data_IF_630029600803
#
_entry.id   IF_630029600803
#
_cell.length_a   1.000
_cell.length_b   1.000
_cell.length_c   1.000
_cell.angle_alpha   90.00
_cell.angle_beta   90.00
_cell.angle_gamma   90.00
#
_symmetry.space_group_name_H-M   'P 1'
#
loop_
_entity.id
_entity.type
_entity.pdbx_description
1 polymer ?
#
# COMPACT_ATOMS: atom_id res chain seq x y z
N UNK A 1 25.33 -67.99 27.78
CA UNK A 1 24.29 -67.93 27.80
C UNK A 1 23.27 -66.32 27.63
N UNK A 2 22.19 -66.26 27.12
CA UNK A 2 21.20 -65.33 26.34
C UNK A 2 20.31 -64.91 27.29
N UNK A 3 20.54 -63.84 27.81
CA UNK A 3 19.39 -63.73 28.86
C UNK A 3 18.24 -63.16 28.88
N UNK A 4 16.91 -63.72 28.87
CA UNK A 4 15.43 -63.16 28.58
C UNK A 4 14.85 -62.04 28.68
N UNK A 5 14.87 -61.61 27.51
CA UNK A 5 14.22 -59.96 27.13
C UNK A 5 12.86 -59.64 27.82
N UNK A 6 12.11 -60.57 28.15
CA UNK A 6 10.92 -60.79 28.83
C UNK A 6 11.22 -60.28 30.38
N UNK A 7 12.49 -60.24 31.10
CA UNK A 7 12.80 -60.37 32.31
C UNK A 7 13.91 -59.31 32.64
N UNK A 8 14.44 -59.33 31.67
CA UNK A 8 15.66 -58.27 32.12
C UNK A 8 15.33 -56.84 30.42
N UNK A 9 14.82 -56.05 31.05
CA UNK A 9 14.47 -54.24 30.07
C UNK A 9 15.85 -54.48 29.27
N UNK A 10 15.91 -54.27 28.08
CA UNK A 10 17.10 -54.33 26.94
C UNK A 10 18.12 -55.77 26.15
N UNK A 11 17.67 -56.58 27.28
CA UNK A 11 18.32 -58.15 26.86
C UNK A 11 17.35 -58.61 25.06
N UNK A 12 17.12 -57.98 24.60
CA UNK A 12 17.32 -58.23 23.54
C UNK A 12 17.12 -57.81 21.75
N UNK A 13 18.16 -56.61 22.32
CA UNK A 13 18.32 -55.70 20.64
C UNK A 13 19.67 -54.90 20.94
N UNK A 14 21.02 -56.20 20.36
CA UNK A 14 21.97 -55.60 20.83
C UNK A 14 22.06 -53.96 19.78
N UNK A 15 21.56 -53.21 19.16
CA UNK A 15 21.89 -51.90 18.94
C UNK A 15 22.83 -51.31 19.88
N UNK A 16 23.89 -51.04 19.38
CA UNK A 16 25.26 -49.86 19.99
C UNK A 16 24.06 -48.63 20.72
N UNK A 17 24.12 -48.27 22.15
CA UNK A 17 23.42 -46.60 22.19
C UNK A 17 24.21 -45.48 20.93
N UNK A 18 23.62 -44.56 20.32
CA UNK A 18 23.74 -43.88 19.47
C UNK A 18 25.01 -43.26 19.85
N UNK A 19 24.57 -42.75 21.71
CA UNK A 19 25.91 -41.82 22.07
C UNK A 19 27.16 -42.92 23.03
N UNK A 20 27.24 -44.81 22.34
CA UNK A 20 28.20 -44.97 23.07
C UNK A 20 29.14 -45.02 21.97
N UNK A 21 29.28 -44.35 20.57
CA UNK A 21 30.56 -44.27 19.63
C UNK A 21 30.92 -42.83 20.38
N UNK A 22 30.63 -41.58 20.89
CA UNK A 22 30.78 -40.71 20.96
C UNK A 22 31.39 -40.96 22.47
N UNK A 23 31.48 -41.44 23.65
CA UNK A 23 32.02 -41.53 24.77
C UNK A 23 33.46 -42.71 24.51
N UNK A 24 33.25 -43.68 23.63
CA UNK A 24 34.18 -44.06 23.13
C UNK A 24 34.96 -42.96 22.56
N UNK A 25 35.41 -42.55 21.58
CA UNK A 25 35.96 -40.98 21.47
C UNK A 25 36.15 -39.92 21.86
N UNK A 26 35.76 -39.65 22.94
CA UNK A 26 36.01 -38.94 24.21
C UNK A 26 36.85 -39.33 25.04
N UNK A 27 36.72 -40.87 25.31
CA UNK A 27 37.92 -41.89 26.10
C UNK A 27 39.17 -41.87 25.44
N UNK A 28 39.00 -42.04 23.99
CA UNK A 28 40.17 -41.99 23.12
C UNK A 28 40.81 -40.65 22.90
N UNK A 29 40.37 -39.09 23.26
CA UNK A 29 41.01 -38.50 23.03
C UNK A 29 41.83 -38.04 24.54
N UNK A 30 40.97 -37.98 25.46
CA UNK A 30 41.94 -38.21 26.51
C UNK A 30 43.36 -39.01 26.83
N UNK A 31 43.31 -40.43 26.33
CA UNK A 31 44.37 -41.59 26.65
C UNK A 31 45.40 -40.97 25.30
N UNK A 32 44.64 -40.26 24.40
CA UNK A 32 45.94 -40.53 23.26
C UNK A 32 46.53 -39.10 23.52
N UNK A 33 45.82 -37.97 24.41
CA UNK A 33 46.45 -37.10 24.89
C UNK A 33 47.48 -37.45 26.09
N UNK A 34 47.34 -38.14 26.58
CA UNK A 34 48.19 -38.68 28.13
C UNK A 34 49.00 -39.45 27.08
N UNK A 35 49.33 -40.03 26.11
CA UNK A 35 49.79 -41.03 25.79
C UNK A 35 51.21 -40.39 25.23
N UNK A 36 50.94 -39.36 24.62
CA UNK A 36 52.02 -38.23 24.00
C UNK A 36 53.04 -37.77 24.93
N UNK A 37 52.84 -36.82 26.14
CA UNK A 37 53.94 -36.32 27.15
C UNK A 37 52.97 -36.47 28.66
N UNK A 38 54.42 -36.49 29.77
CA UNK A 38 53.67 -36.02 30.78
C UNK A 38 53.28 -34.83 30.90
N UNK A 39 52.21 -34.45 31.76
CA UNK A 39 51.55 -32.84 31.79
C UNK A 39 52.05 -32.75 33.21
N UNK A 40 52.70 -31.28 33.47
CA UNK A 40 53.20 -30.87 34.99
C UNK A 40 52.10 -29.94 35.30
N UNK A 41 50.92 -29.54 34.25
CA UNK A 41 49.78 -28.51 34.74
C UNK A 41 48.88 -28.65 33.98
N UNK A 42 47.33 -28.49 34.49
CA UNK A 42 46.07 -28.64 33.72
C UNK A 42 45.88 -27.88 32.68
N UNK A 43 46.72 -26.82 32.44
CA UNK A 43 46.88 -25.50 31.18
C UNK A 43 47.42 -26.18 29.91
N UNK A 44 48.82 -26.78 30.46
CA UNK A 44 49.46 -27.51 29.08
C UNK A 44 48.45 -28.92 28.83
N UNK A 45 47.87 -29.52 29.57
CA UNK A 45 47.23 -30.48 28.98
C UNK A 45 45.65 -30.18 27.96
N UNK A 46 45.07 -29.38 28.76
CA UNK A 46 43.79 -28.82 27.89
C UNK A 46 44.46 -28.05 26.22
N UNK A 47 45.91 -27.51 26.77
CA UNK A 47 45.41 -26.33 25.47
C UNK A 47 46.33 -27.77 24.53
N UNK A 48 46.70 -29.05 24.99
CA UNK A 48 47.50 -30.20 24.18
C UNK A 48 45.96 -30.54 23.79
N UNK A 49 44.85 -30.91 24.31
CA UNK A 49 43.39 -31.65 24.32
C UNK A 49 43.42 -30.99 22.91
N UNK A 50 42.87 -29.92 23.11
CA UNK A 50 42.21 -29.01 21.52
C UNK A 50 43.28 -28.70 20.44
N UNK A 51 44.30 -29.12 20.39
CA UNK A 51 45.36 -29.79 19.26
C UNK A 51 45.47 -30.82 18.67
N UNK A 52 44.85 -32.20 19.46
CA UNK A 52 44.72 -32.98 19.32
C UNK A 52 43.80 -33.35 17.72
N UNK A 53 44.34 -34.28 16.50
CA UNK A 53 43.21 -34.65 15.56
C UNK A 53 43.39 -35.85 15.45
N UNK A 54 42.54 -37.01 15.61
CA UNK A 54 42.65 -38.09 14.92
C UNK A 54 41.24 -38.73 14.43
N UNK A 55 41.25 -39.83 13.69
CA UNK A 55 39.71 -40.70 13.51
C UNK A 55 39.65 -41.44 14.18
N UNK A 56 38.49 -40.97 14.83
CA UNK A 56 37.53 -42.01 15.79
C UNK A 56 36.49 -42.60 14.91
N UNK A 57 35.29 -43.46 15.69
CA UNK A 57 34.45 -44.55 15.62
C UNK A 57 33.70 -43.42 14.87
N UNK A 58 33.25 -41.83 15.48
CA UNK A 58 32.43 -41.15 15.03
C UNK A 58 33.04 -40.37 13.54
N UNK A 59 34.43 -40.71 13.48
CA UNK A 59 34.84 -40.21 11.80
C UNK A 59 35.79 -39.08 13.13
N UNK A 60 36.67 -37.96 12.16
CA UNK A 60 37.32 -37.04 12.13
C UNK A 60 37.28 -36.04 13.71
N UNK A 61 37.68 -36.33 14.93
CA UNK A 61 37.94 -35.64 16.44
C UNK A 61 38.98 -34.41 16.26
N UNK A 62 38.30 -33.16 16.00
CA UNK A 62 39.06 -32.14 16.39
C UNK A 62 37.97 -31.03 17.14
N UNK A 63 38.74 -29.94 17.63
CA UNK A 63 38.31 -28.71 18.07
C UNK A 63 38.48 -27.98 17.35
N UNK A 64 37.49 -27.16 17.59
CA UNK A 64 37.34 -25.76 16.88
C UNK A 64 38.32 -24.85 17.96
N UNK A 65 38.12 -23.49 17.46
CA UNK A 65 39.00 -22.07 18.65
C UNK A 65 38.43 -22.06 20.30
N UNK A 66 37.06 -22.57 20.06
CA UNK A 66 36.17 -22.31 21.39
C UNK A 66 36.08 -23.61 22.57
N UNK A 67 36.95 -24.53 21.55
CA UNK A 67 36.84 -26.08 22.41
C UNK A 67 35.92 -27.27 22.02
N UNK A 68 34.97 -27.07 21.40
CA UNK A 68 34.50 -27.70 20.78
C UNK A 68 34.17 -28.82 19.50
N UNK A 69 33.68 -29.81 19.40
CA UNK A 69 34.12 -30.86 18.53
C UNK A 69 33.41 -30.13 17.47
N UNK A 70 34.00 -30.40 16.04
CA UNK A 70 33.50 -30.07 14.62
C UNK A 70 32.13 -30.58 14.34
N UNK A 71 31.32 -29.86 13.87
CA UNK A 71 29.92 -30.76 13.78
C UNK A 71 30.09 -31.58 12.94
N UNK A 72 29.65 -32.97 12.79
CA UNK A 72 28.94 -33.56 11.24
C UNK A 72 27.95 -34.33 11.74
N UNK A 73 27.22 -33.96 10.78
CA UNK A 73 25.58 -34.35 10.68
C UNK A 73 25.09 -34.98 9.37
N UNK A 74 24.00 -36.24 10.24
CA UNK A 74 23.55 -36.76 8.72
C UNK A 74 22.30 -36.17 8.05
N UNK A 75 22.41 -35.90 7.06
CA UNK A 75 20.84 -35.50 6.55
C UNK A 75 20.01 -36.01 5.73
N UNK A 76 18.79 -36.42 5.94
CA UNK A 76 17.66 -37.35 6.47
C UNK A 76 16.53 -36.43 6.08
N UNK A 77 15.74 -38.05 4.57
CA UNK A 77 14.59 -37.18 4.43
C UNK A 77 13.56 -38.61 4.82
N UNK A 78 12.33 -38.24 5.42
CA UNK A 78 11.39 -38.64 5.54
C UNK A 78 10.50 -39.24 3.62
N UNK A 79 10.74 -40.73 3.51
CA UNK A 79 10.24 -41.17 2.23
C UNK A 79 9.65 -42.40 2.81
N UNK A 80 8.48 -42.43 1.71
CA UNK A 80 7.91 -44.06 2.11
C UNK A 80 8.59 -45.26 1.01
N UNK A 81 8.70 -45.79 1.76
CA UNK A 81 9.50 -47.06 1.76
C UNK A 81 8.46 -48.11 0.72
N UNK A 82 9.16 -48.99 -0.05
CA UNK A 82 8.76 -50.31 -0.73
C UNK A 82 7.42 -50.84 -0.40
N UNK A 83 7.72 -51.07 1.07
CA UNK A 83 7.15 -51.88 2.15
C UNK A 83 5.33 -50.89 2.29
N UNK A 84 5.01 -49.60 1.69
CA UNK A 84 4.44 -48.85 2.73
C UNK A 84 4.58 -48.07 4.42
N UNK A 85 5.50 -48.42 4.26
CA UNK A 85 5.86 -47.49 5.80
C UNK A 85 6.85 -46.10 5.51
N UNK A 86 6.72 -45.26 6.23
CA UNK A 86 7.42 -44.18 6.18
C UNK A 86 8.88 -44.46 6.60
N UNK A 87 10.22 -44.01 6.17
CA UNK A 87 11.66 -44.78 6.72
C UNK A 87 12.02 -43.03 6.09
N UNK A 88 13.07 -42.96 7.26
CA UNK A 88 14.39 -42.38 7.37
C UNK A 88 15.48 -42.60 6.37
N UNK A 89 15.76 -41.92 5.19
CA UNK A 89 17.16 -42.17 4.48
C UNK A 89 18.35 -41.21 4.23
N UNK A 90 19.11 -41.75 4.65
CA UNK A 90 19.93 -40.60 4.57
C UNK A 90 20.31 -40.06 3.04
N UNK A 91 20.48 -38.86 3.10
CA UNK A 91 20.43 -38.03 1.77
C UNK A 91 21.70 -37.34 1.40
N UNK A 92 22.11 -37.12 2.54
CA UNK A 92 23.57 -35.89 2.76
C UNK A 92 24.09 -36.17 3.83
N UNK A 93 25.13 -35.42 4.28
CA UNK A 93 25.93 -34.89 5.66
C UNK A 93 26.19 -33.62 5.21
N UNK A 94 26.40 -32.87 6.43
CA UNK A 94 26.62 -31.53 6.77
C UNK A 94 27.99 -31.62 7.47
N UNK A 95 29.25 -30.53 7.11
CA UNK A 95 30.22 -31.23 7.73
C UNK A 95 30.30 -29.46 8.09
N UNK A 96 30.94 -28.88 9.10
CA UNK A 96 30.67 -27.49 9.83
C UNK A 96 31.98 -26.89 9.28
N UNK A 97 33.22 -27.82 8.91
CA UNK A 97 34.55 -27.34 8.43
C UNK A 97 34.89 -26.98 6.95
N UNK A 98 33.65 -27.38 6.02
CA UNK A 98 33.64 -27.71 4.89
C UNK A 98 32.14 -26.20 4.59
N UNK A 99 32.38 -25.07 5.24
CA UNK A 99 31.68 -24.02 5.51
C UNK A 99 31.96 -23.06 4.13
N UNK A 100 33.34 -23.13 3.21
CA UNK A 100 33.50 -22.62 2.30
C UNK A 100 33.25 -22.91 0.69
N UNK A 101 32.70 -24.07 1.17
CA UNK A 101 31.82 -24.04 -0.74
C UNK A 101 30.21 -23.26 -0.69
N UNK A 102 29.76 -23.45 -2.21
CA UNK A 102 28.39 -22.86 -2.24
C UNK A 102 27.14 -23.39 -1.56
N UNK A 103 27.38 -24.44 -1.31
CA UNK A 103 26.42 -25.30 -0.29
C UNK A 103 26.40 -25.24 1.06
N UNK A 104 27.45 -24.22 1.70
CA UNK A 104 27.01 -24.53 2.62
C UNK A 104 27.75 -25.73 4.18
N UNK A 105 28.36 -25.76 3.93
CA UNK A 105 28.39 -27.35 4.20
C UNK A 105 27.98 -29.07 4.22
N UNK A 106 26.59 -28.29 3.47
CA UNK A 106 26.06 -29.65 2.65
C UNK A 106 26.48 -30.37 1.72
N UNK A 107 26.57 -31.91 1.72
CA UNK A 107 26.73 -32.57 0.71
C UNK A 107 25.73 -33.80 0.80
N UNK A 108 25.05 -33.43 -0.37
CA UNK A 108 23.60 -34.41 -0.91
C UNK A 108 24.47 -35.31 -1.94
N UNK A 109 24.21 -36.44 -1.98
CA UNK A 109 24.36 -37.73 -1.84
C UNK A 109 23.19 -38.52 -2.99
N UNK A 110 21.82 -37.63 -2.36
CA UNK A 110 20.18 -38.12 -3.08
C UNK A 110 19.73 -36.87 -3.21
N UNK A 111 18.86 -36.79 -3.94
CA UNK A 111 17.78 -35.64 -4.30
C UNK A 111 17.00 -35.81 -3.06
N UNK A 112 16.26 -34.69 -2.85
CA UNK A 112 15.26 -34.19 -1.89
C UNK A 112 14.08 -34.79 -2.31
N UNK A 113 13.02 -35.79 -1.57
CA UNK A 113 11.79 -36.00 -2.30
C UNK A 113 11.10 -35.08 -1.44
N UNK A 114 9.93 -34.00 -2.08
CA UNK A 114 9.19 -33.23 -1.47
C UNK A 114 7.20 -34.62 -1.53
N UNK A 115 6.67 -34.07 -0.29
CA UNK A 115 5.37 -34.80 -0.56
C UNK A 115 4.56 -35.28 -1.71
N UNK A 116 4.79 -34.08 -2.53
CA UNK A 116 4.38 -33.89 -4.21
C UNK A 116 5.19 -35.36 -5.37
N UNK A 117 5.72 -35.73 -4.42
CA UNK A 117 6.86 -36.65 -5.35
C UNK A 117 7.72 -35.92 -5.59
N UNK A 118 8.04 -34.44 -6.07
CA UNK A 118 8.93 -33.65 -6.43
C UNK A 118 9.95 -33.18 -6.02
N UNK A 119 11.43 -33.30 -6.68
CA UNK A 119 12.59 -33.06 -6.05
C UNK A 119 12.73 -31.15 -6.04
N UNK A 120 11.87 -30.38 -6.16
CA UNK A 120 11.82 -28.91 -6.40
C UNK A 120 10.98 -28.70 -5.44
N UNK A 121 11.82 -27.94 -4.93
CA UNK A 121 11.38 -27.47 -3.53
C UNK A 121 9.98 -26.12 -3.50
N UNK A 122 8.86 -26.97 -3.24
CA UNK A 122 7.58 -26.08 -3.28
C UNK A 122 7.30 -25.52 -2.77
N UNK A 123 6.64 -24.11 -3.09
CA UNK A 123 6.73 -22.50 -3.31
C UNK A 123 6.00 -22.39 -1.58
N UNK A 124 6.34 -21.96 -0.23
CA UNK A 124 5.77 -21.84 1.00
C UNK A 124 4.94 -20.84 1.23
N UNK A 125 4.38 -20.21 0.42
CA UNK A 125 3.36 -18.85 -0.12
C UNK A 125 2.36 -19.32 -1.19
N UNK A 126 1.16 -20.00 -1.07
CA UNK A 126 -0.03 -20.17 -2.13
C UNK A 126 -0.43 -18.60 -1.52
N UNK A 127 -0.59 -17.41 -2.62
CA UNK A 127 -1.71 -16.51 -2.30
C UNK A 127 -2.90 -16.46 -3.63
N UNK A 128 -4.06 -16.39 -3.28
CA UNK A 128 -5.52 -16.45 -3.55
C UNK A 128 -4.59 -15.80 -5.45
N UNK A 129 -5.35 -16.04 -6.42
CA UNK A 129 -5.05 -15.92 -7.65
C UNK A 129 -5.96 -13.71 -7.41
N UNK A 130 -4.97 -12.91 -8.34
CA UNK A 130 -5.48 -11.33 -8.24
C UNK A 130 -6.20 -11.00 -9.65
N UNK A 131 -7.06 -11.06 -9.84
CA UNK A 131 -7.74 -10.01 -11.43
C UNK A 131 -6.94 -8.83 -11.09
N UNK A 132 -6.46 -8.05 -11.94
CA UNK A 132 -5.80 -6.86 -12.34
C UNK A 132 -6.13 -6.10 -13.74
N UNK A 133 -6.24 -5.04 -13.90
CA UNK A 133 -6.42 -4.10 -15.07
C UNK A 133 -5.12 -3.83 -15.80
N UNK A 134 -4.73 -4.04 -16.41
CA UNK A 134 -3.11 -3.61 -17.10
C UNK A 134 -3.21 -2.45 -17.75
N UNK A 135 -3.09 -1.01 -17.28
CA UNK A 135 -2.84 0.11 -18.16
C UNK A 135 -2.48 0.28 -19.36
N UNK A 136 -1.31 -0.85 -19.75
CA UNK A 136 -0.70 -0.48 -20.87
C UNK A 136 -0.66 -1.41 -21.57
N UNK A 137 -1.37 -2.48 -21.44
CA UNK A 137 -1.82 -3.58 -22.59
C UNK A 137 -3.40 -3.59 -22.75
N UNK A 138 -3.90 -2.84 -22.19
CA UNK A 138 -5.14 -2.27 -22.16
C UNK A 138 -6.28 -3.46 -22.11
N UNK A 139 -6.35 -4.40 -21.45
CA UNK A 139 -6.40 -5.57 -21.19
C UNK A 139 -6.79 -6.29 -19.55
N UNK A 140 -7.79 -7.02 -19.40
CA UNK A 140 -7.71 -7.47 -17.78
C UNK A 140 -7.04 -8.82 -17.87
N UNK A 141 -6.02 -8.97 -16.76
CA UNK A 141 -5.13 -9.56 -16.56
C UNK A 141 -5.62 -10.61 -15.50
N UNK A 142 -5.41 -11.75 -15.04
CA UNK A 142 -4.96 -12.81 -13.91
C UNK A 142 -4.21 -13.29 -13.90
N UNK A 143 -3.47 -12.68 -12.69
CA UNK A 143 -2.45 -13.40 -11.72
C UNK A 143 -2.46 -14.69 -11.19
N UNK A 144 -2.49 -15.79 -11.34
CA UNK A 144 -2.45 -16.80 -10.67
C UNK A 144 -1.44 -17.29 -9.02
N UNK A 145 -0.69 -16.27 -9.63
CA UNK A 145 0.52 -16.44 -8.10
C UNK A 145 0.31 -15.79 -7.16
N UNK A 146 -0.98 -14.90 -7.63
CA UNK A 146 -0.90 -13.60 -6.28
C UNK A 146 0.05 -12.37 -6.28
N UNK A 147 1.39 -12.32 -6.35
CA UNK A 147 2.90 -11.81 -6.60
C UNK A 147 2.69 -10.65 -7.24
N UNK A 148 1.95 -10.14 -7.90
CA UNK A 148 1.95 -8.97 -8.62
C UNK A 148 1.30 -7.69 -7.73
N UNK A 149 2.12 -6.58 -7.34
CA UNK A 149 1.95 -5.82 -7.55
C UNK A 149 0.83 -4.48 -8.30
N UNK A 150 -0.27 -4.54 -7.11
CA UNK A 150 -1.33 -3.57 -7.23
C UNK A 150 -0.48 -2.00 -7.29
N UNK A 151 -0.91 -1.04 -8.17
CA UNK A 151 -0.60 0.45 -7.81
C UNK A 151 -1.79 0.92 -7.51
N UNK A 152 -1.72 1.95 -6.68
CA UNK A 152 -2.83 2.96 -6.44
C UNK A 152 -3.24 3.44 -7.77
N UNK A 153 -4.61 3.81 -7.69
CA UNK A 153 -5.03 4.51 -9.21
C UNK A 153 -4.47 5.58 -9.39
N UNK A 154 -4.02 6.00 -10.77
CA UNK A 154 -3.34 7.06 -10.88
C UNK A 154 -2.50 7.41 -12.66
N UNK A 155 -1.86 8.19 -12.43
CA UNK A 155 -1.61 8.89 -14.16
C UNK A 155 -0.39 8.03 -14.54
N UNK A 156 0.55 7.27 -13.20
CA UNK A 156 1.33 6.46 -13.72
C UNK A 156 1.00 5.31 -13.00
N UNK A 157 -0.10 4.45 -12.68
CA UNK A 157 -0.47 3.36 -12.31
C UNK A 157 -0.51 2.61 -13.84
N UNK A 158 0.41 1.21 -13.36
CA UNK A 158 0.70 0.24 -14.57
C UNK A 158 -0.89 -0.95 -14.32
N UNK A 159 -0.49 -1.63 -12.90
CA UNK A 159 -1.30 -2.65 -13.06
C UNK A 159 -2.32 -1.74 -11.77
N UNK A 160 -3.54 -1.67 -12.12
CA UNK A 160 -4.69 -1.21 -11.03
C UNK A 160 -5.61 -2.72 -10.43
N UNK A 161 -6.34 -2.50 -9.39
CA UNK A 161 -7.58 -3.65 -9.00
C UNK A 161 -8.33 -3.79 -9.93
N UNK A 162 -9.02 -4.90 -10.64
CA UNK A 162 -10.24 -5.01 -11.32
C UNK A 162 -11.44 -4.25 -10.95
N UNK A 163 -11.38 -4.01 -9.91
CA UNK A 163 -12.77 -2.79 -9.57
C UNK A 163 -12.42 -1.59 -9.83
N UNK A 164 -11.41 -0.66 -10.52
CA UNK A 164 -11.07 0.36 -10.91
C UNK A 164 -11.51 0.72 -12.26
N UNK A 165 -11.81 -0.68 -13.15
CA UNK A 165 -11.75 -0.61 -14.28
C UNK A 165 -13.20 -0.08 -14.43
N UNK A 166 -13.61 0.72 -15.42
CA UNK A 166 -15.37 1.32 -16.06
C UNK A 166 -15.63 1.94 -14.69
N UNK A 167 -15.17 2.60 -13.78
CA UNK A 167 -15.30 3.31 -12.73
C UNK A 167 -16.10 4.58 -12.88
N UNK A 168 -15.79 5.36 -14.37
CA UNK A 168 -15.63 6.95 -14.47
C UNK A 168 -15.23 7.77 -13.98
N UNK A 169 -13.75 6.57 -13.06
CA UNK A 169 -12.63 7.95 -12.33
C UNK A 169 -11.30 8.10 -13.85
N UNK A 170 -10.26 8.40 -13.01
CA UNK A 170 -9.21 9.09 -14.25
C UNK A 170 -8.24 8.42 -13.27
N UNK A 171 -7.83 6.65 -13.71
CA UNK A 171 -6.89 5.34 -12.79
C UNK A 171 -6.03 4.89 -13.04
N UNK A 172 -5.97 5.27 -14.72
CA UNK A 172 -4.60 5.14 -15.80
C UNK A 172 -4.48 6.22 -16.65
N UNK A 173 -3.07 6.29 -17.44
CA UNK A 173 -2.94 7.07 -18.07
C UNK A 173 -3.38 6.93 -19.20
N UNK A 174 -4.07 8.35 -19.73
CA UNK A 174 -4.85 8.30 -20.89
C UNK A 174 -6.50 7.93 -21.16
N UNK A 175 -6.52 7.36 -20.12
CA UNK A 175 -7.62 6.87 -19.61
C UNK A 175 -8.60 5.49 -20.37
N UNK A 176 -7.27 5.03 -20.50
CA UNK A 176 -7.16 3.53 -21.59
C UNK A 176 -8.46 2.50 -20.21
N UNK A 177 -8.46 2.58 -19.26
CA UNK A 177 -9.40 1.68 -18.48
C UNK A 177 -10.90 2.11 -19.05
N UNK A 178 -10.97 3.29 -19.02
CA UNK A 178 -12.24 4.32 -19.83
C UNK A 178 -12.56 3.75 -21.05
N UNK A 179 -11.84 4.06 -21.90
CA UNK A 179 -12.11 4.35 -23.51
C UNK A 179 -11.56 3.01 -24.11
N UNK A 180 -10.76 1.80 -23.20
CA UNK A 180 -11.02 0.89 -23.87
C UNK A 180 -11.15 -1.01 -23.25
N UNK A 181 -11.82 -1.67 -23.59
CA UNK A 181 -12.21 -2.50 -22.94
C UNK A 181 -13.52 -3.38 -22.90
N UNK A 182 -14.54 -2.74 -23.37
CA UNK A 182 -16.08 -3.11 -24.00
C UNK A 182 -17.29 -2.01 -22.61
N UNK A 183 -16.10 -1.33 -21.31
CA UNK A 183 -17.40 0.09 -20.91
C UNK A 183 -18.29 0.33 -22.16
N UNK A 184 -19.65 0.22 -21.97
CA UNK A 184 -20.62 0.27 -22.61
C UNK A 184 -20.58 1.82 -23.07
N UNK A 185 -20.38 2.29 -24.42
CA UNK A 185 -21.51 2.63 -25.79
C UNK A 185 -20.71 4.47 -25.20
N UNK A 186 -20.89 4.65 -24.23
CA UNK A 186 -20.69 6.04 -23.82
C UNK A 186 -19.59 6.85 -24.08
N UNK A 187 -19.04 7.75 -24.66
CA UNK A 187 -17.44 8.53 -24.64
C UNK A 187 -17.36 9.38 -23.55
N UNK A 188 -17.35 8.80 -22.66
CA UNK A 188 -16.60 9.74 -21.36
C UNK A 188 -15.97 10.77 -21.59
N UNK A 189 -14.87 10.34 -22.38
CA UNK A 189 -13.43 10.97 -22.76
C UNK A 189 -13.76 12.33 -23.36
N UNK A 190 -14.89 12.13 -24.51
CA UNK A 190 -15.77 13.33 -25.21
C UNK A 190 -16.31 14.15 -24.48
N UNK A 191 -17.17 14.02 -23.54
CA UNK A 191 -18.31 14.69 -22.28
C UNK A 191 -17.08 15.00 -21.56
N UNK A 192 -16.38 14.92 -21.36
CA UNK A 192 -14.99 15.48 -20.12
C UNK A 192 -14.42 16.54 -21.01
N UNK A 193 -13.80 15.91 -22.15
CA UNK A 193 -13.20 17.42 -22.95
C UNK A 193 -13.77 18.40 -23.13
N UNK A 194 -15.60 17.87 -24.02
CA UNK A 194 -16.07 19.09 -24.06
C UNK A 194 -16.69 19.87 -22.95
N UNK A 195 -17.22 19.57 -21.48
CA UNK A 195 -17.48 20.19 -20.82
C UNK A 195 -16.11 20.86 -20.36
N UNK A 196 -14.76 20.63 -20.01
CA UNK A 196 -13.43 20.74 -19.82
C UNK A 196 -13.56 22.25 -20.69
N UNK A 197 -13.81 22.32 -21.84
CA UNK A 197 -13.32 23.74 -22.78
C UNK A 197 -14.69 24.18 -22.69
N UNK A 198 -15.45 24.25 -22.57
CA UNK A 198 -17.15 25.13 -22.13
C UNK A 198 -16.87 26.26 -20.66
N UNK A 199 -16.38 24.98 -19.47
CA UNK A 199 -15.98 25.40 -18.33
C UNK A 199 -14.84 26.41 -18.13
N UNK A 200 -13.51 25.98 -19.19
CA UNK A 200 -12.55 26.76 -19.26
C UNK A 200 -13.02 28.01 -20.35
N UNK A 201 -13.73 28.06 -21.05
CA UNK A 201 -14.17 29.38 -21.89
C UNK A 201 -15.19 30.59 -20.82
N UNK A 202 -15.57 29.91 -20.02
CA UNK A 202 -16.86 30.74 -19.12
C UNK A 202 -15.43 30.88 -17.88
N UNK A 203 -14.68 30.76 -17.38
CA UNK A 203 -13.27 30.97 -16.32
C UNK A 203 -13.02 32.13 -16.97
N UNK A 204 -12.72 31.97 -18.32
CA UNK A 204 -12.14 33.13 -19.05
C UNK A 204 -12.69 34.41 -19.43
N UNK A 205 -13.88 34.65 -19.84
CA UNK A 205 -15.32 35.33 -19.41
C UNK A 205 -15.36 35.99 -18.34
N UNK A 206 -15.53 35.02 -17.00
CA UNK A 206 -15.42 35.62 -15.92
C UNK A 206 -14.39 36.50 -15.22
N UNK A 207 -13.31 36.14 -15.72
CA UNK A 207 -11.95 37.16 -15.47
C UNK A 207 -11.87 37.94 -16.22
N UNK A 208 -12.03 38.28 -17.32
CA UNK A 208 -12.28 39.74 -18.12
C UNK A 208 -13.84 40.29 -17.59
N UNK A 209 -14.51 39.98 -17.04
CA UNK A 209 -15.39 40.26 -16.29
C UNK A 209 -14.97 41.45 -15.25
N UNK A 210 -14.03 40.35 -14.58
CA UNK A 210 -13.55 41.25 -13.07
C UNK A 210 -12.94 42.02 -13.51
N UNK A 211 -11.67 42.30 -14.46
CA UNK A 211 -10.82 43.10 -15.10
C UNK A 211 -11.88 44.09 -15.43
N UNK A 212 -12.73 44.26 -16.17
CA UNK A 212 -13.75 45.26 -17.02
C UNK A 212 -14.46 46.10 -15.72
N UNK A 213 -15.09 45.46 -14.92
CA UNK A 213 -15.23 45.84 -13.09
C UNK A 213 -14.31 46.45 -12.54
N UNK A 214 -13.05 46.22 -12.57
CA UNK A 214 -11.75 47.01 -11.71
C UNK A 214 -11.74 48.19 -12.72
N UNK A 215 -11.41 48.18 -14.21
CA UNK A 215 -10.98 48.79 -14.69
C UNK A 215 -11.77 50.30 -14.92
N UNK A 216 -13.28 49.67 -15.32
CA UNK A 216 -14.45 50.89 -15.43
C UNK A 216 -15.46 51.14 -14.24
N UNK A 217 -14.86 50.49 -13.36
CA UNK A 217 -15.22 50.40 -11.86
C UNK A 217 -14.71 51.68 -11.04
N UNK A 218 -12.96 51.18 -11.06
CA UNK A 218 -12.08 52.31 -10.22
C UNK A 218 -11.48 53.04 -10.69
N UNK A 219 -10.79 52.60 -11.61
CA UNK A 219 -9.32 53.25 -12.85
C UNK A 219 -10.37 54.19 -13.19
N UNK A 220 -10.41 53.67 -13.90
CA UNK A 220 -11.52 55.09 -15.43
C UNK A 220 -13.12 54.90 -14.64
N UNK A 221 -13.30 55.70 -14.09
CA UNK A 221 -15.12 55.02 -13.52
C UNK A 221 -15.99 55.78 -14.52
N UNK A 222 -17.14 54.68 -14.90
CA UNK A 222 -17.69 55.31 -15.98
C UNK A 222 -18.95 55.27 -14.87
N UNK A 223 -19.90 56.25 -15.21
CA UNK A 223 -21.17 56.56 -14.65
C UNK A 223 -21.99 55.31 -14.80
N UNK A 224 -22.03 54.44 -15.69
CA UNK A 224 -22.84 53.34 -15.75
C UNK A 224 -22.65 52.36 -14.73
N UNK A 225 -21.14 52.11 -14.73
CA UNK A 225 -20.74 51.20 -14.01
C UNK A 225 -20.65 51.18 -12.82
N UNK A 226 -20.28 52.74 -12.58
CA UNK A 226 -20.32 53.10 -11.06
C UNK A 226 -21.70 52.99 -10.27
N UNK A 227 -22.55 53.27 -10.66
CA UNK A 227 -24.28 53.29 -10.45
C UNK A 227 -24.70 52.13 -10.11
N UNK A 228 -24.19 50.63 -10.81
CA UNK A 228 -24.11 49.23 -10.78
C UNK A 228 -23.46 48.82 -9.23
N UNK A 229 -23.13 49.85 -8.34
CA UNK A 229 -22.14 48.91 -7.48
C UNK A 229 -21.20 47.91 -7.77
N UNK A 230 -20.26 48.92 -7.99
CA UNK A 230 -18.47 48.03 -7.95
C UNK A 230 -18.27 46.79 -7.36
N UNK A 231 -18.31 46.71 -6.19
CA UNK A 231 -18.17 45.86 -4.73
C UNK A 231 -19.21 44.65 -5.44
N UNK A 232 -20.03 45.11 -5.52
CA UNK A 232 -21.72 43.94 -5.62
C UNK A 232 -21.06 43.00 -6.51
N UNK A 233 -20.75 43.89 -7.95
CA UNK A 233 -20.70 43.31 -8.97
C UNK A 233 -19.02 42.51 -8.96
N UNK A 234 -18.23 42.88 -8.00
CA UNK A 234 -17.28 42.02 -7.93
C UNK A 234 -17.65 40.76 -6.70
N UNK A 235 -18.29 40.62 -5.75
CA UNK A 235 -18.99 39.65 -5.41
C UNK A 235 -19.57 38.65 -6.53
N UNK A 236 -20.53 39.26 -6.95
CA UNK A 236 -21.19 37.92 -8.06
C UNK A 236 -20.30 37.08 -8.75
N UNK A 237 -19.49 38.44 -9.46
CA UNK A 237 -18.13 37.77 -10.29
C UNK A 237 -17.38 36.84 -9.92
N UNK A 238 -17.09 36.94 -8.74
CA UNK A 238 -15.85 36.21 -7.75
C UNK A 238 -16.71 34.69 -7.16
N UNK A 239 -17.92 35.08 -7.26
CA UNK A 239 -18.59 33.65 -6.96
C UNK A 239 -19.30 32.67 -8.28
N UNK A 240 -19.42 33.71 -9.21
CA UNK A 240 -19.19 32.73 -10.66
C UNK A 240 -18.05 31.83 -11.27
N UNK A 241 -16.75 32.48 -10.60
CA UNK A 241 -15.66 31.95 -10.82
C UNK A 241 -15.36 30.99 -10.04
N UNK A 242 -15.70 30.96 -8.95
CA UNK A 242 -15.49 29.67 -7.67
C UNK A 242 -16.64 28.85 -7.91
N UNK A 243 -17.89 28.83 -8.79
CA UNK A 243 -19.04 27.99 -8.84
C UNK A 243 -17.94 27.50 -9.99
N UNK A 244 -17.82 27.86 -11.07
CA UNK A 244 -17.56 27.06 -11.98
C UNK A 244 -16.24 26.33 -12.15
N UNK A 245 -15.23 26.61 -10.86
CA UNK A 245 -13.92 26.08 -10.54
C UNK A 245 -14.72 24.82 -9.73
N UNK A 246 -15.61 24.94 -9.07
CA UNK A 246 -16.16 23.72 -8.37
C UNK A 246 -16.13 22.78 -9.15
N UNK A 247 -16.75 23.08 -10.20
CA UNK A 247 -16.93 21.81 -11.53
C UNK A 247 -15.57 20.76 -11.47
N UNK A 248 -14.59 21.42 -11.41
CA UNK A 248 -12.88 20.36 -11.42
C UNK A 248 -13.02 19.43 -10.08
N UNK A 249 -13.85 20.09 -9.00
CA UNK A 249 -13.88 19.19 -7.52
C UNK A 249 -14.99 17.56 -7.87
N UNK A 250 -15.72 18.40 -8.96
CA UNK A 250 -16.46 16.87 -9.46
C UNK A 250 -15.87 15.77 -10.21
N UNK A 251 -14.81 16.13 -10.83
CA UNK A 251 -14.10 15.46 -11.68
C UNK A 251 -12.69 15.06 -11.56
N UNK A 252 -12.55 13.31 -10.72
CA UNK A 252 -11.19 12.91 -11.03
C UNK A 252 -11.12 11.80 -9.25
N UNK A 253 -10.42 11.39 -8.93
CA UNK A 253 -10.40 10.30 -8.15
C UNK A 253 -10.98 10.91 -6.68
N UNK A 254 -12.12 10.25 -6.38
CA UNK A 254 -12.82 10.49 -5.08
C UNK A 254 -11.61 10.71 -3.32
N UNK A 255 -10.84 11.31 -3.80
CA UNK A 255 -9.67 11.71 -2.57
C UNK A 255 -10.65 12.06 -1.49
N UNK A 256 -10.45 12.28 -0.25
CA UNK A 256 -11.63 12.88 0.94
C UNK A 256 -11.14 14.39 1.09
N UNK A 257 -10.23 14.63 0.28
CA UNK A 257 -10.06 16.12 0.06
C UNK A 257 -11.00 17.03 -0.65
N UNK A 258 -10.80 15.96 -2.30
CA UNK A 258 -12.04 16.41 -3.18
C UNK A 258 -13.16 16.57 -2.95
N UNK A 259 -13.83 14.97 -2.42
CA UNK A 259 -15.24 14.87 -1.57
C UNK A 259 -15.58 16.16 -0.63
N UNK A 260 -14.91 16.57 0.41
CA UNK A 260 -14.57 17.66 0.97
C UNK A 260 -15.16 19.03 0.32
N UNK A 261 -14.19 19.56 -0.44
CA UNK A 261 -14.21 20.78 -1.42
C UNK A 261 -15.80 20.85 -2.08
N UNK A 262 -16.20 20.07 -2.52
CA UNK A 262 -17.38 19.86 -3.36
C UNK A 262 -18.65 20.69 -2.85
N UNK A 263 -19.43 20.28 -1.75
CA UNK A 263 -20.26 21.53 -1.15
C UNK A 263 -19.44 22.38 -1.05
N UNK A 264 -18.19 22.77 -0.12
CA UNK A 264 -17.37 24.27 0.19
C UNK A 264 -17.82 25.00 -1.18
N UNK A 265 -17.13 24.65 -2.47
CA UNK A 265 -17.23 25.51 -3.38
C UNK A 265 -18.50 25.41 -3.87
N UNK A 266 -19.09 24.61 -4.39
CA UNK A 266 -20.43 24.65 -4.91
C UNK A 266 -21.52 25.78 -4.08
N UNK A 267 -21.46 25.13 -3.00
CA UNK A 267 -22.25 25.85 -1.92
C UNK A 267 -22.45 26.82 -1.72
N UNK A 268 -21.47 27.63 -1.06
CA UNK A 268 -21.18 29.03 -0.71
C UNK A 268 -21.19 29.41 -2.08
N UNK A 269 -20.54 29.37 -3.18
CA UNK A 269 -20.59 30.06 -4.58
C UNK A 269 -21.64 30.38 -4.97
N UNK A 270 -22.94 29.45 -5.12
CA UNK A 270 -24.66 29.76 -5.20
C UNK A 270 -24.76 30.77 -4.35
N UNK A 271 -24.81 30.37 -2.85
CA UNK A 271 -25.53 31.11 -1.81
C UNK A 271 -24.77 32.33 -2.08
N UNK A 272 -23.77 32.80 -2.01
CA UNK A 272 -23.07 34.02 -2.04
C UNK A 272 -23.09 35.18 -3.33
N UNK A 273 -24.10 34.90 -4.15
CA UNK A 273 -24.28 35.07 -6.10
C UNK A 273 -25.58 35.65 -5.66
N UNK A 274 -26.74 34.27 -4.97
CA UNK A 274 -28.27 34.80 -4.42
C UNK A 274 -28.06 35.97 -3.71
N UNK A 275 -27.40 36.09 -2.06
CA UNK A 275 -27.03 36.86 -1.27
C UNK A 275 -26.62 37.92 -1.97
N UNK A 276 -25.32 37.96 -2.91
CA UNK A 276 -25.03 39.82 -3.31
C UNK A 276 -26.70 40.54 -4.28
N UNK A 277 -27.07 39.66 -4.85
CA UNK A 277 -28.26 39.66 -5.52
C UNK A 277 -29.83 40.64 -4.73
N UNK A 278 -29.65 39.37 -3.45
CA UNK A 278 -30.65 40.02 -2.71
C UNK A 278 -30.63 41.21 -1.83
N UNK A 279 -28.76 41.69 -1.48
CA UNK A 279 -28.77 42.72 -0.89
C UNK A 279 -28.75 43.76 -1.41
N UNK A 280 -28.49 43.77 -3.30
CA UNK A 280 -28.60 44.79 -4.25
C UNK A 280 -30.27 44.86 -4.34
N UNK A 281 -31.07 43.82 -4.65
CA UNK A 281 -32.90 43.66 -4.57
C UNK A 281 -33.13 45.06 -3.46
N UNK A 282 -32.73 44.83 -2.35
CA UNK A 282 -33.14 45.17 -0.78
C UNK A 282 -32.78 46.75 -0.33
N UNK A 283 -31.56 47.05 -1.22
CA UNK A 283 -31.22 48.32 -1.17
C UNK A 283 -31.91 49.08 -2.39
N UNK A 284 -32.20 48.61 -3.62
CA UNK A 284 -33.22 49.26 -4.42
C UNK A 284 -34.87 49.53 -3.88
N UNK A 285 -34.96 48.44 -3.07
CA UNK A 285 -36.70 48.17 -2.57
C UNK A 285 -36.37 49.44 -0.99
N UNK A 286 -35.12 49.64 -0.37
CA UNK A 286 -35.56 50.60 0.77
C UNK A 286 -35.42 51.98 -0.20
N UNK A 287 -34.69 52.12 -1.11
CA UNK A 287 -34.96 53.92 -1.50
C UNK A 287 -35.95 53.92 -2.27
N UNK A 288 -36.91 52.94 -2.64
CA UNK A 288 -38.38 53.21 -2.76
C UNK A 288 -39.20 53.31 -1.90
N UNK A 289 -38.95 52.57 -1.34
CA UNK A 289 -40.01 52.46 -0.20
C UNK A 289 -40.06 53.91 0.86
N UNK A 290 -39.17 55.27 0.56
CA UNK A 290 -38.77 55.99 1.63
C UNK A 290 -38.78 57.57 0.44
N UNK A 291 -39.64 57.71 -0.10
CA UNK A 291 -39.92 58.70 -1.32
C UNK A 291 -39.60 59.84 -0.51
N UNK A 292 -39.67 60.37 0.63
CA UNK A 292 -39.72 61.72 1.14
C UNK A 292 -38.57 62.52 1.79
N UNK A 293 -37.76 61.31 2.00
CA UNK A 293 -36.37 61.19 2.65
C UNK A 293 -35.24 60.39 1.80
N UNK A 294 -34.51 60.92 1.36
CA UNK A 294 -33.70 60.67 0.89
C UNK A 294 -32.05 59.89 1.49
N UNK A 295 -32.65 58.82 1.91
CA UNK A 295 -31.11 57.65 2.47
C UNK A 295 -30.00 57.47 1.61
N UNK A 296 -29.17 58.29 2.05
CA UNK A 296 -27.43 57.58 1.42
C UNK A 296 -27.76 56.12 1.84
N UNK A 297 -27.59 55.01 1.96
CA UNK A 297 -27.02 54.09 2.42
C UNK A 297 -25.16 54.02 2.29
N UNK A 298 -24.77 53.39 2.94
CA UNK A 298 -23.13 53.52 3.09
C UNK A 298 -22.79 51.96 1.94
N UNK A 299 -21.93 51.64 1.42
CA UNK A 299 -21.48 49.82 0.82
C UNK A 299 -21.20 49.35 2.00
N UNK A 300 -20.26 49.31 2.98
CA UNK A 300 -20.18 48.68 4.30
C UNK A 300 -21.43 48.22 4.65
N UNK A 301 -23.05 48.96 5.05
CA UNK A 301 -24.19 48.81 5.81
C UNK A 301 -24.61 47.20 4.36
N UNK A 302 -24.69 47.64 3.37
CA UNK A 302 -25.13 46.30 2.64
C UNK A 302 -24.41 45.09 2.31
N UNK A 303 -23.14 45.17 2.61
CA UNK A 303 -22.13 44.83 2.71
C UNK A 303 -21.79 43.77 3.95
N UNK A 304 -22.56 44.45 4.97
CA UNK A 304 -23.18 43.39 6.59
C UNK A 304 -24.31 42.95 6.33
N UNK A 305 -24.95 43.41 5.34
CA UNK A 305 -26.29 42.49 5.05
C UNK A 305 -26.21 41.32 4.71
N UNK A 306 -25.30 41.37 3.29
CA UNK A 306 -24.55 40.12 2.70
C UNK A 306 -24.25 38.93 3.54
N UNK A 307 -22.84 39.60 4.48
CA UNK A 307 -22.58 38.71 5.16
C UNK A 307 -23.20 38.09 6.29
N UNK A 308 -24.33 38.72 6.66
CA UNK A 308 -25.81 38.19 7.85
C UNK A 308 -26.47 37.17 6.84
N UNK A 309 -26.96 37.15 5.71
CA UNK A 309 -27.19 36.17 4.31
C UNK A 309 -26.70 34.93 4.67
N UNK A 310 -25.11 34.93 4.05
CA UNK A 310 -24.65 33.82 4.11
C UNK A 310 -24.47 33.01 5.35
N UNK A 311 -24.15 33.94 6.49
CA UNK A 311 -23.77 33.43 7.93
C UNK A 311 -24.12 31.77 8.13
N UNK A 312 -25.76 31.81 7.84
CA UNK A 312 -26.06 30.52 8.29
C UNK A 312 -25.86 29.11 7.54
N UNK A 313 -25.71 29.46 6.38
CA UNK A 313 -25.15 28.50 5.29
C UNK A 313 -23.52 28.50 5.61
N UNK A 314 -22.72 29.08 5.94
CA UNK A 314 -21.11 28.58 6.57
C UNK A 314 -21.74 28.30 7.46
N UNK A 315 -22.15 28.28 8.60
CA UNK A 315 -22.61 27.56 9.67
C UNK A 315 -23.26 25.99 9.31
N UNK A 316 -23.86 26.20 8.77
CA UNK A 316 -24.86 24.68 8.28
C UNK A 316 -23.42 23.91 7.56
N UNK A 317 -22.87 24.82 6.81
CA UNK A 317 -22.31 23.85 6.35
C UNK A 317 -20.90 22.75 6.93
N UNK A 318 -20.41 23.92 7.89
CA UNK A 318 -19.30 24.00 8.83
C UNK A 318 -19.55 22.61 9.57
N UNK A 319 -21.26 22.65 10.58
CA UNK A 319 -21.76 21.41 10.88
C UNK A 319 -21.68 20.47 10.20
N UNK A 320 -22.23 19.99 9.27
CA UNK A 320 -22.50 19.26 8.38
C UNK A 320 -20.94 18.22 8.37
N UNK A 321 -20.02 18.76 8.03
CA UNK A 321 -18.63 18.83 7.56
C UNK A 321 -17.79 18.09 8.97
N UNK A 322 -18.08 18.40 10.10
CA UNK A 322 -17.63 18.42 11.23
C UNK A 322 -18.38 17.11 11.88
N UNK A 323 -19.76 17.11 11.99
CA UNK A 323 -20.57 15.61 12.40
C UNK A 323 -20.69 14.46 10.81
N UNK A 324 -20.31 14.66 9.94
CA UNK A 324 -20.06 13.75 8.83
C UNK A 324 -19.03 14.32 7.79
N UNK A 325 -17.92 13.49 8.02
CA UNK A 325 -16.56 13.46 7.23
C UNK A 325 -17.21 12.83 5.87
N UNK A 326 -17.38 13.63 4.56
CA UNK A 326 -17.73 12.97 3.56
C UNK A 326 -16.57 11.70 3.26
N UNK A 327 -17.14 10.60 3.00
CA UNK A 327 -15.97 9.90 2.79
C UNK A 327 -17.12 8.86 1.07
N UNK A 328 -16.50 8.74 0.19
CA UNK A 328 -16.66 7.98 -1.24
C UNK A 328 -16.47 6.77 -0.68
N UNK A 329 -17.66 6.04 -1.12
CA UNK A 329 -18.20 4.25 -0.98
C UNK A 329 -18.10 4.40 -2.62
N UNK A 330 -17.49 2.61 -2.38
CA UNK A 330 -17.82 1.84 -4.07
C UNK A 330 -19.44 1.68 -3.81
N UNK A 331 -20.22 1.39 -4.97
CA UNK A 331 -21.86 1.15 -5.03
C UNK A 331 -21.88 0.05 -5.97
N UNK A 332 -21.34 -1.26 -6.09
CA UNK A 332 -21.73 -2.12 -7.19
C UNK A 332 -22.71 -2.00 -7.52
N UNK A 333 -23.18 -1.50 -8.56
CA UNK A 333 -24.33 -1.77 -9.76
C UNK A 333 -24.65 -3.10 -10.11
N UNK A 334 -25.59 -3.37 -8.95
CA UNK A 334 -25.93 -5.46 -9.68
C UNK A 334 -27.31 -4.70 -10.82
N UNK A 335 -26.77 -4.82 -12.11
CA UNK A 335 -27.97 -4.66 -13.04
C UNK A 335 -28.15 -5.79 -13.59
#
# INVERSE_FOLDING_TARGET
ETLDPKRYSRAGKRTIPLYAPYAYDAMELFVRTFAERQFTTMGEFTKKVRTTNFTGLTGRIAMNGIGDRFGIYDVVNLVDTDEGDQGWIKIGTWEEEFQSNEHRGFNFTRNIHFHSGSTEVPEAEVRPSVEYWSCSDMEMKVDESGKIKLDPPGPDAENIAAKYHCDTFIDCRNFSDESYGGCGSSNYLALFIAFGIITGVLILIAFLMILFTILFGYIIPRIRVRFASPPFLLIITISILVGFASIYAWFGQPQKVACGFQPWLLGLAVNSMVAALAAKNLRIYRIFKSPLKRTTMRDYEVLGVWAVMIAPAVFILFLWTLISTPTATLVSQND
#
